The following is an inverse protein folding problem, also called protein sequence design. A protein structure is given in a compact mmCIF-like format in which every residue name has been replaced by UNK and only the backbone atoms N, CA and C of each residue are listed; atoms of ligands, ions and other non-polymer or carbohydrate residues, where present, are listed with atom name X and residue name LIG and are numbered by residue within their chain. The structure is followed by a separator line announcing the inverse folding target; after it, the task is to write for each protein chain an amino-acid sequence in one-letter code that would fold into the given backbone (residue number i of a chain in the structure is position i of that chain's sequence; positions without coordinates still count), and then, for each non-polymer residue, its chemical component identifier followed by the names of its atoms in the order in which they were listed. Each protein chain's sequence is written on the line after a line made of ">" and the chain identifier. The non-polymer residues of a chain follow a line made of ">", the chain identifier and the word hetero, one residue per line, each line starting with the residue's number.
data_IF_249500527013
#
_entry.id   IF_249500527013
#
_cell.length_a   1.000
_cell.length_b   1.000
_cell.length_c   1.000
_cell.angle_alpha   90.00
_cell.angle_beta   90.00
_cell.angle_gamma   90.00
#
_symmetry.space_group_name_H-M   'P 1'
#
loop_
_entity.id
_entity.type
_entity.pdbx_description
1 polymer ?
#
# COMPACT_ATOMS: atom_id res chain seq x y z
N UNK A 1 -11.56 -3.68 27.59
CA UNK A 1 -12.65 -4.30 26.97
C UNK A 1 -13.56 -3.46 26.46
N UNK A 2 -13.18 -2.84 25.01
CA UNK A 2 -14.07 -1.82 24.72
C UNK A 2 -15.49 -2.40 24.34
N UNK A 3 -16.79 -1.78 25.14
CA UNK A 3 -17.88 -1.96 25.13
C UNK A 3 -18.18 -1.83 23.58
N UNK A 4 -18.81 -2.60 22.70
CA UNK A 4 -19.63 -2.40 21.35
C UNK A 4 -20.84 -1.07 21.23
N UNK A 5 -20.68 -0.45 20.33
CA UNK A 5 -21.67 0.78 20.20
C UNK A 5 -23.12 -0.28 19.45
N UNK A 6 -23.87 0.13 19.75
CA UNK A 6 -25.45 -0.57 18.87
C UNK A 6 -25.50 0.01 18.06
N UNK A 7 -25.74 -0.58 16.62
CA UNK A 7 -26.21 0.28 15.63
C UNK A 7 -27.55 -0.68 15.19
N UNK A 8 -28.42 0.42 14.65
CA UNK A 8 -30.11 -0.45 14.62
C UNK A 8 -29.92 -0.60 13.11
N UNK A 9 -30.90 -1.91 12.71
CA UNK A 9 -30.61 -2.73 11.62
C UNK A 9 -31.27 -1.54 10.58
N UNK A 10 -30.92 -2.41 9.02
CA UNK A 10 -31.82 -1.63 7.98
C UNK A 10 -32.70 -1.08 7.95
N UNK A 11 -33.27 -0.18 7.78
CA UNK A 11 -34.91 0.38 7.27
C UNK A 11 -35.21 -0.62 6.02
N UNK A 12 -36.82 -0.58 6.53
CA UNK A 12 -37.37 -1.44 5.86
C UNK A 12 -37.64 -2.02 4.27
N UNK A 13 -37.55 -0.92 3.68
CA UNK A 13 -37.41 -0.53 2.68
C UNK A 13 -35.99 -0.82 1.61
N UNK A 14 -35.26 -0.46 2.32
CA UNK A 14 -33.95 -0.75 2.09
C UNK A 14 -33.37 -2.06 0.88
N UNK A 15 -32.75 -2.17 -0.47
CA UNK A 15 -32.16 -3.36 -0.93
C UNK A 15 -31.17 -3.37 -0.53
N UNK A 16 -30.58 -4.70 -1.15
CA UNK A 16 -29.51 -5.30 -0.65
C UNK A 16 -28.61 -4.33 -1.85
N UNK A 17 -27.28 -4.17 -0.95
CA UNK A 17 -26.36 -3.05 -1.92
C UNK A 17 -25.55 -3.34 -2.67
N UNK A 18 -26.08 -4.81 -3.17
CA UNK A 18 -25.20 -5.73 -4.26
C UNK A 18 -26.11 -5.46 -5.34
N UNK A 19 -27.30 -5.16 -5.67
CA UNK A 19 -28.19 -4.46 -6.36
C UNK A 19 -27.87 -3.14 -7.03
N UNK A 20 -28.66 -3.31 -8.88
CA UNK A 20 -28.81 -2.07 -9.44
C UNK A 20 -29.87 -1.23 -8.34
N UNK A 21 -29.72 -0.20 -7.41
CA UNK A 21 -31.18 0.40 -7.19
C UNK A 21 -31.61 0.97 -8.17
N UNK A 22 -33.23 0.48 -8.27
CA UNK A 22 -33.75 1.33 -9.24
C UNK A 22 -34.66 2.18 -8.27
N UNK A 23 -34.00 3.75 -7.88
CA UNK A 23 -34.58 4.40 -6.62
C UNK A 23 -33.68 4.99 -5.77
N UNK A 24 -32.46 4.07 -5.31
CA UNK A 24 -31.50 4.80 -4.37
C UNK A 24 -31.55 5.23 -3.41
N UNK A 25 -32.67 3.40 -2.64
CA UNK A 25 -33.30 4.35 -1.41
C UNK A 25 -31.63 3.74 0.03
N UNK A 26 -31.07 2.68 -0.57
CA UNK A 26 -30.02 2.68 0.37
C UNK A 26 -28.93 3.05 -0.44
N UNK A 27 -28.20 4.13 0.54
CA UNK A 27 -27.33 5.25 0.68
C UNK A 27 -26.45 4.59 0.27
N UNK A 28 -25.48 3.02 0.06
CA UNK A 28 -24.90 2.43 0.02
C UNK A 28 -24.79 1.57 -0.80
N UNK A 29 -23.64 1.46 -2.14
CA UNK A 29 -23.80 0.17 -3.09
C UNK A 29 -22.47 -0.62 -2.64
N UNK A 30 -22.63 -1.75 -2.74
CA UNK A 30 -21.45 -2.48 -3.14
C UNK A 30 -21.00 -3.29 -4.09
N UNK A 31 -19.75 -2.82 -4.81
CA UNK A 31 -18.80 -3.53 -5.93
C UNK A 31 -18.13 -4.85 -5.62
N UNK A 32 -18.11 -6.06 -6.10
CA UNK A 32 -16.97 -7.22 -5.68
C UNK A 32 -15.79 -6.78 -5.08
N UNK A 33 -15.13 -7.19 -4.02
CA UNK A 33 -13.64 -7.22 -3.84
C UNK A 33 -12.41 -7.17 -4.88
N UNK A 34 -12.92 -8.31 -5.45
CA UNK A 34 -12.42 -8.38 -6.56
C UNK A 34 -12.29 -7.12 -7.72
N UNK A 35 -13.46 -6.61 -8.12
CA UNK A 35 -13.58 -5.20 -8.68
C UNK A 35 -12.77 -3.77 -8.35
N UNK A 36 -12.78 -3.83 -6.53
CA UNK A 36 -12.28 -2.82 -5.77
C UNK A 36 -10.78 -2.98 -6.05
N UNK A 37 -10.17 -3.94 -5.24
CA UNK A 37 -8.57 -4.91 -5.02
C UNK A 37 -7.73 -4.08 -5.44
N UNK A 38 -7.85 -3.85 -6.89
CA UNK A 38 -7.00 -3.00 -7.66
C UNK A 38 -6.26 -1.89 -7.22
N UNK A 39 -6.89 -0.77 -6.24
CA UNK A 39 -6.58 0.47 -5.97
C UNK A 39 -5.64 0.39 -4.57
N UNK A 40 -5.29 1.52 -4.29
CA UNK A 40 -4.18 1.08 -2.90
C UNK A 40 -5.18 1.68 -1.82
N UNK A 41 -5.28 1.48 -0.50
CA UNK A 41 -6.44 1.75 0.67
C UNK A 41 -5.32 2.30 1.30
N UNK A 42 -5.94 3.54 2.30
CA UNK A 42 -5.01 3.92 3.49
C UNK A 42 -6.29 3.38 4.75
N UNK A 43 -5.70 3.91 5.77
CA UNK A 43 -6.26 3.60 7.36
C UNK A 43 -7.47 4.90 7.57
N UNK A 44 -8.90 4.53 7.70
CA UNK A 44 -9.27 5.74 8.32
C UNK A 44 -10.12 5.56 9.57
N UNK A 45 -10.21 4.22 9.96
CA UNK A 45 -10.47 4.35 11.40
C UNK A 45 -10.95 3.19 11.61
N UNK A 46 -10.81 3.40 12.99
CA UNK A 46 -11.41 1.46 14.36
C UNK A 46 -12.34 2.39 14.91
N UNK A 47 -13.93 1.52 14.16
CA UNK A 47 -15.21 1.64 15.15
C UNK A 47 -15.39 0.92 16.13
N UNK A 48 -15.71 1.04 17.40
CA UNK A 48 -16.26 0.35 18.20
C UNK A 48 -17.28 -0.27 17.89
N UNK A 49 -17.59 -0.61 16.94
CA UNK A 49 -18.89 -1.63 16.28
C UNK A 49 -18.81 -2.13 15.95
N UNK A 50 -19.66 -3.35 16.00
CA UNK A 50 -19.47 -5.08 15.55
C UNK A 50 -19.65 -4.37 13.96
N UNK A 51 -18.79 -5.21 13.20
CA UNK A 51 -18.98 -5.60 12.04
C UNK A 51 -19.85 -6.01 11.13
N UNK A 52 -20.72 -7.30 11.39
CA UNK A 52 -22.22 -7.92 11.23
C UNK A 52 -23.28 -6.60 11.56
N UNK A 53 -23.08 -5.91 12.43
CA UNK A 53 -24.02 -4.76 12.85
C UNK A 53 -24.06 -3.69 11.44
N UNK A 54 -22.77 -3.70 11.16
CA UNK A 54 -22.19 -2.49 10.21
C UNK A 54 -23.25 -2.87 8.15
N UNK A 55 -22.84 -4.53 8.83
CA UNK A 55 -23.19 -5.28 7.00
C UNK A 55 -24.87 -5.01 7.29
N UNK A 56 -25.14 -5.69 8.30
CA UNK A 56 -26.36 -5.47 8.01
C UNK A 56 -27.33 -3.76 8.29
N UNK A 57 -26.68 -3.25 8.78
CA UNK A 57 -27.52 -1.73 8.66
C UNK A 57 -27.15 -1.04 7.46
N UNK A 58 -26.16 -1.76 6.47
CA UNK A 58 -26.13 -1.27 5.27
C UNK A 58 -26.28 -2.40 4.09
N UNK A 59 -26.59 -3.50 4.57
CA UNK A 59 -27.47 -4.16 3.87
C UNK A 59 -26.12 -5.09 2.81
N UNK A 60 -25.39 -5.00 2.96
CA UNK A 60 -23.76 -5.25 2.66
C UNK A 60 -23.84 -7.10 2.36
N UNK A 61 -23.01 -7.50 2.05
CA UNK A 61 -22.35 -8.93 1.76
C UNK A 61 -21.30 -9.11 2.07
N UNK A 62 -20.95 -9.53 3.46
CA UNK A 62 -19.33 -9.71 3.70
C UNK A 62 -18.89 -10.94 3.59
N UNK A 63 -17.67 -10.34 2.32
CA UNK A 63 -16.85 -11.55 2.02
C UNK A 63 -15.47 -12.10 2.68
N UNK A 64 -15.04 -13.34 2.64
CA UNK A 64 -13.95 -13.90 3.56
C UNK A 64 -13.13 -14.04 2.55
N UNK A 65 -11.79 -13.47 2.93
CA UNK A 65 -10.84 -14.01 2.33
C UNK A 65 -9.53 -13.95 3.36
N UNK A 66 -8.40 -14.50 2.85
CA UNK A 66 -7.42 -14.61 3.95
C UNK A 66 -5.68 -13.83 3.75
N UNK A 67 -5.29 -13.22 4.57
CA UNK A 67 -4.03 -12.68 4.12
C UNK A 67 -2.85 -13.46 5.12
N UNK A 68 -1.76 -13.41 5.32
CA UNK A 68 -0.38 -13.77 6.14
C UNK A 68 -0.77 -13.76 7.29
N UNK A 69 -1.80 -13.04 8.03
CA UNK A 69 -2.04 -12.86 9.26
C UNK A 69 -3.36 -13.58 9.74
N UNK A 70 -4.06 -14.62 9.18
CA UNK A 70 -5.42 -14.87 9.34
C UNK A 70 -6.56 -14.60 8.52
N UNK A 71 -7.47 -15.28 8.57
CA UNK A 71 -8.95 -14.65 8.07
C UNK A 71 -9.28 -13.73 8.28
N UNK A 72 -9.52 -12.98 7.13
CA UNK A 72 -10.07 -11.29 7.15
C UNK A 72 -11.49 -11.65 6.37
N UNK A 73 -12.54 -10.61 7.35
CA UNK A 73 -14.17 -10.50 6.49
C UNK A 73 -13.74 -8.73 6.19
N UNK A 74 -14.56 -8.60 5.16
CA UNK A 74 -14.46 -7.38 4.45
C UNK A 74 -15.74 -7.26 3.64
N UNK A 75 -15.99 -5.76 3.26
CA UNK A 75 -16.94 -5.55 2.46
C UNK A 75 -16.29 -4.20 2.05
N UNK A 76 -16.57 -4.01 0.40
CA UNK A 76 -15.94 -2.94 -0.15
C UNK A 76 -17.45 -2.11 -0.96
N UNK A 77 -17.46 -1.24 -0.31
CA UNK A 77 -19.10 -0.68 -0.93
C UNK A 77 -18.07 1.18 -1.31
N UNK A 78 -19.79 1.99 -1.90
CA UNK A 78 -19.32 3.25 -2.30
C UNK A 78 -20.59 4.00 -1.26
N UNK A 79 -20.53 5.00 -0.28
CA UNK A 79 -21.72 5.55 0.19
C UNK A 79 -21.46 7.15 -0.11
N UNK A 80 -22.21 7.76 -1.09
CA UNK A 80 -22.33 8.96 -0.99
C UNK A 80 -20.97 9.16 -2.19
N UNK A 81 -21.01 8.19 -3.12
CA UNK A 81 -19.76 8.64 -3.84
C UNK A 81 -18.32 8.38 -3.58
N UNK A 82 -18.11 8.20 -2.00
CA UNK A 82 -17.16 7.75 -1.17
C UNK A 82 -16.43 6.34 -1.64
N UNK A 83 -15.29 5.95 -1.63
CA UNK A 83 -15.07 4.60 -1.84
C UNK A 83 -15.08 4.03 -0.35
N UNK A 84 -15.46 3.08 0.73
CA UNK A 84 -15.37 2.35 1.50
C UNK A 84 -14.74 0.96 1.92
N UNK A 85 -14.14 0.78 3.01
CA UNK A 85 -13.24 -0.47 3.04
C UNK A 85 -13.78 -1.12 4.67
N UNK A 86 -14.67 -2.07 4.80
CA UNK A 86 -14.68 -2.29 6.07
C UNK A 86 -14.43 -3.68 6.59
N UNK A 87 -13.44 -3.83 7.59
CA UNK A 87 -12.70 -5.41 7.72
C UNK A 87 -12.76 -5.46 8.73
N UNK A 88 -12.82 -6.86 9.37
CA UNK A 88 -12.21 -7.82 10.93
C UNK A 88 -11.60 -8.38 10.62
N UNK A 89 -10.01 -8.33 11.07
CA UNK A 89 -9.25 -9.90 10.93
C UNK A 89 -9.17 -10.78 12.24
N UNK A 90 -9.31 -11.96 11.63
CA UNK A 90 -8.99 -13.01 13.60
C UNK A 90 -7.74 -12.71 13.86
N UNK A 91 -8.41 -12.69 15.09
CA UNK A 91 -7.70 -12.24 16.27
C UNK A 91 -6.79 -10.78 16.82
N UNK A 92 -7.47 -9.98 15.75
CA UNK A 92 -8.64 -7.95 16.31
C UNK A 92 -8.89 -8.47 17.44
N UNK A 93 -9.32 -7.58 18.14
CA UNK A 93 -10.17 -7.19 19.15
C UNK A 93 -11.40 -6.63 18.68
N UNK A 94 -12.68 -6.65 18.99
CA UNK A 94 -13.45 -6.56 18.58
C UNK A 94 -14.22 -5.21 17.81
N UNK A 95 -14.63 -4.64 16.94
CA UNK A 95 -14.57 -3.57 16.48
C UNK A 95 -14.54 -3.32 15.26
N UNK A 96 -14.32 -2.78 13.97
CA UNK A 96 -14.21 -2.71 12.50
C UNK A 96 -13.67 -1.49 11.98
N UNK A 97 -12.52 -2.09 11.54
CA UNK A 97 -11.65 -1.09 10.56
C UNK A 97 -11.98 -0.48 9.37
N UNK A 98 -11.80 0.37 9.33
CA UNK A 98 -12.42 1.53 8.41
C UNK A 98 -11.38 1.75 7.16
N UNK A 99 -11.52 1.97 6.07
CA UNK A 99 -10.76 2.09 4.77
C UNK A 99 -11.16 2.88 4.10
N UNK A 100 -10.62 3.47 3.36
CA UNK A 100 -10.78 4.62 2.15
C UNK A 100 -9.63 4.89 0.98
N UNK A 101 -10.22 4.54 -0.20
CA UNK A 101 -9.22 4.29 -1.47
C UNK A 101 -8.09 5.72 -1.40
N UNK A 102 -6.78 5.53 -1.88
CA UNK A 102 -5.97 6.74 -1.83
C UNK A 102 -5.99 7.48 -2.75
N UNK A 103 -6.48 8.94 -2.41
CA UNK A 103 -6.44 9.84 -3.56
C UNK A 103 -8.07 10.25 -3.59
N UNK A 104 -8.45 11.41 -3.62
CA UNK A 104 -9.80 12.14 -3.79
C UNK A 104 -9.60 13.48 -3.18
N UNK A 105 -10.61 14.72 -3.52
CA UNK A 105 -10.64 15.62 -2.88
C UNK A 105 -11.59 15.96 -1.37
N UNK A 106 -12.02 14.80 -0.66
CA UNK A 106 -12.65 14.74 0.17
C UNK A 106 -12.06 14.83 1.38
N UNK A 107 -12.23 15.69 2.38
CA UNK A 107 -11.84 15.78 3.97
C UNK A 107 -11.93 14.36 4.74
N UNK A 108 -10.97 13.47 5.12
CA UNK A 108 -11.18 12.24 5.92
C UNK A 108 -11.88 12.54 6.91
N UNK A 109 -12.41 13.66 7.84
CA UNK A 109 -13.65 13.31 9.05
C UNK A 109 -14.64 13.97 8.14
N UNK A 110 -14.82 14.61 6.83
CA UNK A 110 -16.01 14.44 6.06
C UNK A 110 -16.51 13.47 5.80
N UNK A 111 -15.41 11.97 5.47
CA UNK A 111 -15.71 10.58 4.89
C UNK A 111 -16.56 10.09 6.15
N UNK A 112 -15.61 10.50 7.13
CA UNK A 112 -16.00 9.37 8.29
C UNK A 112 -17.57 10.08 8.57
N UNK A 113 -17.84 10.58 8.85
CA UNK A 113 -18.64 11.77 9.20
C UNK A 113 -19.93 10.95 8.75
N UNK A 114 -20.10 11.16 7.29
CA UNK A 114 -20.75 10.45 6.36
C UNK A 114 -21.53 9.02 6.90
N UNK A 115 -20.16 8.15 7.13
CA UNK A 115 -19.92 6.70 7.34
C UNK A 115 -20.96 6.61 8.80
N UNK A 116 -20.38 7.79 9.57
CA UNK A 116 -21.39 7.22 10.99
C UNK A 116 -22.81 7.91 11.14
N UNK A 117 -23.09 8.96 9.99
CA UNK A 117 -24.42 9.10 9.77
C UNK A 117 -25.29 7.71 9.43
N UNK A 118 -24.98 7.35 8.25
CA UNK A 118 -25.59 6.19 7.59
C UNK A 118 -25.63 5.40 8.39
N UNK A 119 -24.83 4.97 9.53
CA UNK A 119 -24.19 3.99 10.86
C UNK A 119 -25.78 4.41 11.78
N UNK A 120 -26.32 6.01 11.95
CA UNK A 120 -27.10 6.27 12.98
C UNK A 120 -26.12 6.34 14.48
N UNK A 121 -24.89 6.14 14.31
CA UNK A 121 -23.84 6.68 15.48
C UNK A 121 -23.31 7.94 15.98
N UNK A 122 -23.05 8.29 17.08
CA UNK A 122 -22.13 9.67 17.16
C UNK A 122 -20.67 9.11 16.96
N UNK A 123 -19.94 10.38 17.03
CA UNK A 123 -18.71 10.09 17.15
C UNK A 123 -18.25 9.48 18.28
N UNK A 124 -18.44 9.00 19.42
CA UNK A 124 -18.12 8.21 20.15
C UNK A 124 -17.78 6.20 20.01
N UNK A 125 -18.47 6.53 18.12
CA UNK A 125 -17.89 5.23 17.81
C UNK A 125 -16.67 5.05 17.37
N UNK A 126 -16.19 6.13 17.41
CA UNK A 126 -14.48 6.13 16.97
C UNK A 126 -13.62 5.98 17.92
N UNK A 127 -13.18 4.49 17.88
CA UNK A 127 -11.99 4.32 19.00
C UNK A 127 -10.47 5.05 18.60
N UNK A 128 -10.29 4.70 17.48
CA UNK A 128 -9.06 5.88 16.72
C UNK A 128 -9.33 6.41 15.18
N UNK A 129 -8.73 7.45 15.13
CA UNK A 129 -8.72 7.44 13.31
C UNK A 129 -7.26 8.35 13.17
N UNK A 130 -6.94 8.38 11.66
CA UNK A 130 -5.65 9.16 11.17
C UNK A 130 -5.58 10.14 11.53
N UNK A 131 -7.08 11.21 11.19
CA UNK A 131 -7.01 12.89 11.40
C UNK A 131 -7.18 13.28 12.78
N UNK A 132 -7.99 12.64 13.47
CA UNK A 132 -8.28 13.57 14.31
C UNK A 132 -9.94 13.47 14.79
N UNK A 133 -10.65 12.89 15.60
CA UNK A 133 -11.71 13.30 16.21
C UNK A 133 -11.28 12.30 17.44
N UNK A 134 -10.89 12.13 18.88
CA UNK A 134 -10.56 11.07 19.71
C UNK A 134 -9.15 10.89 19.96
N UNK A 135 -8.47 11.92 19.79
CA UNK A 135 -6.50 11.34 20.58
C UNK A 135 -6.71 12.06 22.09
N UNK A 136 -7.54 10.53 22.66
CA UNK A 136 -7.23 10.18 24.04
C UNK A 136 -6.65 8.72 23.57
N UNK A 137 -5.10 8.45 23.21
CA UNK A 137 -4.86 6.92 23.25
C UNK A 137 -4.17 6.48 24.63
N UNK A 138 -5.14 7.22 25.48
CA UNK A 138 -5.00 6.46 26.47
C UNK A 138 -5.37 5.31 27.25
N UNK A 139 -7.19 4.90 26.83
CA UNK A 139 -7.95 4.07 26.85
C UNK A 139 -7.75 2.41 25.73
N UNK A 140 -6.96 3.01 24.83
CA UNK A 140 -6.63 2.01 24.06
C UNK A 140 -5.84 0.86 24.65
N UNK A 141 -6.88 -0.14 25.08
CA UNK A 141 -6.00 -1.55 25.60
C UNK A 141 -4.13 -1.55 25.04
N UNK A 142 -3.42 -2.51 25.75
CA UNK A 142 -1.95 -2.28 25.38
C UNK A 142 -1.76 -3.83 24.65
N UNK A 143 -2.76 -4.40 24.56
CA UNK A 143 -3.12 -5.29 23.34
C UNK A 143 -2.98 -5.01 21.95
N UNK A 144 -3.63 -3.46 21.79
CA UNK A 144 -3.93 -2.59 20.72
C UNK A 144 -2.92 -1.42 20.20
N UNK A 145 -1.99 -1.45 20.98
CA UNK A 145 -0.92 -0.67 21.23
C UNK A 145 0.19 -2.21 20.10
N UNK A 146 0.02 -1.84 18.76
CA UNK A 146 0.30 -3.17 18.06
C UNK A 146 1.56 -3.18 18.13
N UNK A 147 2.34 -4.02 19.14
CA UNK A 147 3.62 -4.79 19.83
C UNK A 147 4.65 -4.86 18.43
N UNK A 148 5.24 -3.53 18.08
CA UNK A 148 5.92 -2.53 16.87
C UNK A 148 5.63 -4.25 15.94
N UNK A 149 4.20 -4.31 15.47
CA UNK A 149 4.38 -4.64 13.97
C UNK A 149 5.32 -4.65 13.27
N UNK A 150 6.67 -5.27 12.53
CA UNK A 150 8.15 -4.95 12.21
C UNK A 150 6.90 -3.82 11.43
N UNK A 151 7.89 -2.98 11.08
CA UNK A 151 7.03 -1.64 10.01
C UNK A 151 7.03 -2.19 8.69
N UNK A 152 5.71 -2.16 7.73
CA UNK A 152 5.86 -2.04 6.66
C UNK A 152 7.34 -0.98 5.96
N UNK A 153 8.19 -1.71 5.65
CA UNK A 153 9.50 -0.81 5.22
C UNK A 153 8.52 0.09 3.82
N UNK A 154 8.92 1.49 4.16
CA UNK A 154 8.98 2.49 3.19
C UNK A 154 10.02 1.58 2.20
N UNK A 155 10.14 1.92 0.87
CA UNK A 155 10.83 1.33 -0.09
C UNK A 155 12.55 1.87 0.00
N UNK A 156 12.24 3.31 1.10
CA UNK A 156 13.61 3.45 1.43
C UNK A 156 14.13 3.33 3.11
N UNK A 157 13.14 2.45 3.34
CA UNK A 157 13.55 2.31 4.85
C UNK A 157 13.99 0.75 4.11
N UNK A 158 13.55 0.21 3.33
CA UNK A 158 14.12 -1.01 2.83
C UNK A 158 14.99 -1.02 2.36
N UNK A 159 15.27 -0.18 1.20
CA UNK A 159 16.83 -0.23 0.68
C UNK A 159 17.60 0.27 1.66
N UNK A 160 17.84 1.38 2.68
CA UNK A 160 18.16 0.93 4.14
C UNK A 160 19.12 0.34 4.26
N UNK A 161 17.85 -0.51 5.00
CA UNK A 161 18.28 -2.00 5.79
C UNK A 161 18.62 -3.26 4.49
N UNK A 162 18.41 -3.35 3.09
CA UNK A 162 19.10 -4.16 2.34
C UNK A 162 20.42 -3.85 2.32
N UNK A 163 20.66 -2.22 1.98
CA UNK A 163 22.27 -2.13 1.71
C UNK A 163 23.56 -2.15 2.97
N UNK A 164 22.53 -2.24 4.35
CA UNK A 164 23.76 -2.57 5.67
C UNK A 164 23.08 -4.17 5.60
N UNK A 165 22.24 -4.80 5.63
CA UNK A 165 22.18 -6.24 5.67
C UNK A 165 21.95 -7.47 4.37
N UNK A 166 22.46 -7.14 3.47
CA UNK A 166 22.27 -8.45 2.37
C UNK A 166 22.03 -9.30 2.57
N UNK A 167 22.93 -9.99 3.61
CA UNK A 167 22.63 -10.96 3.36
C UNK A 167 21.16 -11.49 4.48
N UNK A 168 20.45 -11.03 4.91
CA UNK A 168 19.51 -11.21 5.54
C UNK A 168 18.24 -11.54 4.50
N UNK A 169 18.50 -10.93 2.88
CA UNK A 169 17.48 -11.10 1.74
C UNK A 169 18.25 -11.65 0.77
N UNK A 170 19.11 -12.25 1.05
CA UNK A 170 19.53 -13.08 -0.07
C UNK A 170 20.94 -14.26 0.91
N UNK A 171 20.31 -15.27 0.47
CA UNK A 171 21.57 -16.23 0.90
C UNK A 171 22.83 -16.12 0.66
N UNK A 172 23.22 -15.96 -0.69
CA UNK A 172 24.44 -15.60 -0.98
C UNK A 172 25.04 -13.92 -1.24
N UNK A 173 25.39 -13.03 -1.51
CA UNK A 173 25.46 -11.82 -1.17
C UNK A 173 26.41 -11.89 -2.86
N UNK A 174 26.05 -12.72 -3.83
CA UNK A 174 26.61 -11.95 -5.05
C UNK A 174 26.06 -11.09 -6.51
N UNK A 175 26.52 -10.66 -7.31
CA UNK A 175 25.51 -9.28 -7.92
C UNK A 175 25.20 -9.93 -8.70
N UNK A 176 24.71 -11.10 -9.33
CA UNK A 176 23.36 -11.97 -9.78
C UNK A 176 22.37 -12.43 -8.80
N UNK A 177 22.64 -12.42 -7.83
CA UNK A 177 21.71 -12.95 -6.47
C UNK A 177 20.90 -11.69 -6.06
N UNK A 178 21.67 -10.17 -5.60
CA UNK A 178 21.07 -8.96 -5.63
C UNK A 178 20.54 -8.53 -6.15
N UNK A 179 20.98 -8.66 -8.14
CA UNK A 179 19.92 -8.25 -9.23
C UNK A 179 18.79 -8.75 -9.07
N UNK A 180 19.09 -9.99 -9.10
CA UNK A 180 17.86 -11.34 -9.01
C UNK A 180 16.58 -11.01 -8.00
N UNK A 181 17.13 -10.53 -6.66
CA UNK A 181 16.08 -9.83 -5.66
C UNK A 181 15.94 -8.78 -5.62
N UNK A 182 16.31 -7.73 -6.21
CA UNK A 182 15.90 -6.54 -6.48
C UNK A 182 14.72 -6.36 -7.38
N UNK A 183 15.07 -7.18 -8.80
CA UNK A 183 14.39 -7.13 -9.92
C UNK A 183 12.64 -7.78 -9.58
N UNK A 184 12.98 -9.19 -8.58
CA UNK A 184 12.13 -9.66 -8.15
C UNK A 184 10.96 -8.75 -7.31
N UNK A 185 11.77 -7.86 -6.19
CA UNK A 185 11.10 -7.30 -5.13
C UNK A 185 10.68 -5.97 -5.99
N UNK A 186 11.28 -5.23 -7.16
CA UNK A 186 10.61 -4.07 -7.77
C UNK A 186 9.54 -4.39 -8.65
N UNK A 187 9.34 -5.43 -8.91
CA UNK A 187 8.16 -6.45 -9.94
C UNK A 187 6.94 -6.29 -8.76
N UNK A 188 7.15 -7.06 -7.54
CA UNK A 188 6.35 -7.08 -6.86
C UNK A 188 5.78 -5.68 -6.20
N UNK A 189 6.66 -4.43 -6.29
CA UNK A 189 6.09 -3.38 -5.67
C UNK A 189 5.83 -2.67 -6.98
N UNK A 190 5.46 -2.91 -7.62
CA UNK A 190 4.59 -2.44 -9.22
C UNK A 190 5.78 -1.47 -9.94
N UNK A 191 7.09 -1.52 -9.62
CA UNK A 191 7.98 -0.99 -10.47
C UNK A 191 8.25 0.61 -8.75
N UNK A 192 7.68 0.46 -8.07
CA UNK A 192 8.07 1.45 -7.56
C UNK A 192 9.70 2.14 -6.70
N UNK A 193 10.62 1.25 -7.10
CA UNK A 193 11.60 1.07 -6.42
C UNK A 193 12.67 1.35 -7.57
N UNK A 194 12.50 0.79 -8.72
CA UNK A 194 13.71 1.19 -9.95
C UNK A 194 13.15 1.84 -10.90
N UNK A 195 11.90 2.46 -10.95
CA UNK A 195 11.37 3.15 -12.11
C UNK A 195 12.04 4.44 -12.48
N UNK A 196 12.39 4.47 -13.90
CA UNK A 196 13.47 5.50 -14.41
C UNK A 196 14.75 5.02 -14.27
N UNK A 197 15.11 3.90 -13.21
CA UNK A 197 16.50 3.33 -12.81
C UNK A 197 17.41 3.15 -14.16
N UNK A 198 16.71 2.33 -15.22
CA UNK A 198 17.43 1.99 -16.13
C UNK A 198 17.83 3.15 -17.44
N UNK A 199 17.14 3.96 -17.46
CA UNK A 199 17.02 5.17 -18.06
C UNK A 199 17.69 6.16 -17.76
N UNK A 200 17.92 6.58 -16.40
CA UNK A 200 18.90 7.02 -15.82
C UNK A 200 20.44 6.40 -15.89
N UNK A 201 20.42 5.67 -15.52
CA UNK A 201 21.88 4.35 -15.89
C UNK A 201 22.63 4.84 -17.60
N UNK A 202 21.35 4.18 -18.16
CA UNK A 202 21.32 4.37 -19.62
C UNK A 202 21.66 6.06 -20.34
N UNK A 203 21.43 7.20 -19.40
CA UNK A 203 21.87 8.94 -19.58
C UNK A 203 23.29 8.72 -19.53
N UNK A 204 24.55 8.09 -18.64
CA UNK A 204 25.65 8.25 -18.14
C UNK A 204 26.37 7.18 -19.43
N UNK A 205 25.61 6.10 -20.01
CA UNK A 205 26.55 5.68 -21.01
C UNK A 205 26.15 6.23 -22.63
N UNK A 206 27.54 6.25 -23.43
CA UNK A 206 27.37 6.93 -24.33
C UNK A 206 26.12 5.99 -25.48
N UNK A 207 26.32 4.46 -24.99
CA UNK A 207 25.37 3.73 -25.61
C UNK A 207 25.02 2.48 -24.74
N UNK A 208 24.00 1.64 -25.18
CA UNK A 208 23.37 0.76 -24.14
C UNK A 208 21.58 0.84 -23.89
N UNK A 209 21.10 1.67 -24.66
CA UNK A 209 19.69 1.52 -24.58
C UNK A 209 18.84 0.47 -24.48
N UNK A 210 19.39 -0.69 -25.14
CA UNK A 210 19.00 -1.98 -25.51
C UNK A 210 19.29 -2.67 -24.48
N UNK A 211 20.20 -3.04 -23.72
CA UNK A 211 20.60 -3.21 -22.07
C UNK A 211 19.13 -3.35 -20.89
N UNK A 212 19.62 -4.21 -20.63
CA UNK A 212 18.78 -4.53 -19.22
C UNK A 212 19.61 -3.47 -17.74
N UNK A 213 18.90 -2.91 -17.33
CA UNK A 213 19.34 -2.24 -15.90
C UNK A 213 20.76 -3.01 -15.26
N UNK A 214 20.56 -3.93 -14.73
CA UNK A 214 21.71 -4.86 -14.16
C UNK A 214 22.81 -4.98 -15.21
N UNK A 215 22.96 -5.35 -16.52
CA UNK A 215 23.66 -5.05 -16.98
C UNK A 215 24.65 -3.91 -17.69
N UNK A 216 23.36 -2.53 -17.53
CA UNK A 216 24.29 -1.62 -17.57
C UNK A 216 25.08 -1.03 -16.67
N UNK A 217 24.76 -1.14 -15.21
CA UNK A 217 25.56 -1.16 -14.25
C UNK A 217 26.77 -2.02 -13.79
N UNK A 218 26.91 -3.36 -14.74
CA UNK A 218 27.97 -4.24 -14.53
C UNK A 218 28.87 -2.97 -15.41
N UNK A 219 28.36 -2.72 -16.57
CA UNK A 219 29.13 -1.31 -17.59
C UNK A 219 29.60 -0.29 -17.57
N UNK A 220 28.96 0.13 -15.94
CA UNK A 220 29.36 1.53 -15.32
C UNK A 220 29.89 0.96 -14.33
N UNK A 221 30.09 -0.37 -13.39
CA UNK A 221 31.16 -1.08 -12.69
C UNK A 221 32.67 -1.11 -12.94
N UNK A 222 32.71 -1.39 -14.32
CA UNK A 222 33.69 -2.50 -14.33
C UNK A 222 34.09 -1.54 -16.38
N UNK A 223 34.88 -0.05 -16.28
CA UNK A 223 34.58 0.27 -17.43
C UNK A 223 36.13 0.03 -18.80
N UNK A 224 36.69 -0.68 -17.68
CA UNK A 224 37.74 -1.52 -18.39
C UNK A 224 37.32 -2.74 -19.46
N UNK A 225 35.93 -3.33 -19.09
CA UNK A 225 35.42 -4.64 -19.06
C UNK A 225 35.18 -5.18 -18.24
N UNK A 226 34.52 -6.22 -18.88
CA UNK A 226 33.46 -6.47 -17.08
C UNK A 226 34.76 -8.14 -17.55
N UNK A 227 34.46 -8.79 -16.15
CA UNK A 227 35.44 -10.05 -15.94
C UNK A 227 35.29 -11.28 -16.44
N UNK A 228 36.17 -12.46 -16.46
CA UNK A 228 35.71 -13.25 -17.51
C UNK A 228 34.78 -14.14 -16.35
N UNK A 229 33.66 -14.66 -16.80
CA UNK A 229 32.74 -15.74 -16.24
C UNK A 229 33.34 -17.11 -16.05
N UNK A 230 33.48 -17.21 -14.43
CA UNK A 230 32.71 -17.03 -13.41
C UNK A 230 33.23 -16.33 -12.59
N UNK A 231 32.67 -14.96 -12.43
CA UNK A 231 33.36 -13.86 -11.29
C UNK A 231 34.16 -14.40 -10.02
N UNK A 232 35.26 -13.85 -9.81
CA UNK A 232 35.13 -13.79 -8.27
C UNK A 232 34.86 -13.46 -7.55
N UNK A 233 35.00 -14.06 -5.96
CA UNK A 233 34.56 -13.57 -5.40
C UNK A 233 34.52 -11.85 -5.10
N UNK A 234 35.76 -11.22 -5.32
CA UNK A 234 36.28 -9.87 -5.52
C UNK A 234 35.48 -9.08 -6.17
N UNK A 235 35.16 -9.24 -7.64
CA UNK A 235 34.30 -8.99 -8.64
C UNK A 235 33.22 -8.96 -8.19
N UNK A 236 32.48 -10.07 -7.64
CA UNK A 236 30.81 -9.96 -7.02
C UNK A 236 31.00 -8.81 -6.50
N UNK A 237 31.67 -8.64 -5.38
CA UNK A 237 31.77 -7.65 -4.23
C UNK A 237 31.76 -6.22 -4.52
N UNK A 238 32.98 -6.37 -5.57
CA UNK A 238 32.92 -5.33 -6.35
C UNK A 238 32.00 -4.78 -7.15
N UNK A 239 31.41 -5.68 -7.88
CA UNK A 239 29.53 -5.45 -8.59
C UNK A 239 28.84 -4.89 -7.66
N UNK A 240 28.34 -5.65 -6.87
CA UNK A 240 27.45 -5.32 -5.66
C UNK A 240 27.71 -3.72 -5.06
N UNK A 241 29.10 -3.74 -4.54
CA UNK A 241 29.29 -1.76 -4.59
C UNK A 241 28.99 -1.53 -5.08
N UNK A 242 29.11 -1.14 -6.40
CA UNK A 242 29.24 -0.40 -7.54
C UNK A 242 28.09 -0.07 -7.88
N UNK A 243 26.94 -0.97 -7.88
CA UNK A 243 25.47 -0.96 -7.65
C UNK A 243 24.96 -0.07 -6.37
N UNK A 244 25.16 -0.86 -5.40
CA UNK A 244 24.56 0.69 -4.12
C UNK A 244 24.94 1.18 -4.30
N UNK A 245 25.96 1.83 -4.29
CA UNK A 245 26.85 3.16 -5.09
C UNK A 245 25.79 4.36 -5.84
N UNK A 246 25.30 2.84 -7.68
CA UNK A 246 24.71 3.99 -8.29
C UNK A 246 23.16 3.92 -8.08
N UNK A 247 22.58 3.41 -6.91
CA UNK A 247 21.29 3.41 -6.73
C UNK A 247 21.30 4.38 -5.75
N UNK A 248 21.94 4.51 -4.57
CA UNK A 248 21.90 5.86 -3.89
C UNK A 248 22.23 7.08 -4.52
N UNK A 249 23.06 7.23 -5.49
CA UNK A 249 23.11 8.41 -6.30
C UNK A 249 21.95 8.89 -7.09
N UNK A 250 21.20 7.67 -7.21
CA UNK A 250 19.78 7.89 -8.13
C UNK A 250 19.05 7.98 -7.44
N UNK A 251 18.93 7.43 -5.84
CA UNK A 251 17.50 8.29 -5.08
C UNK A 251 17.98 9.40 -4.08
N UNK A 252 19.19 10.08 -4.52
CA UNK A 252 19.83 11.30 -4.32
C UNK A 252 19.22 12.37 -4.99
N UNK A 253 19.25 11.90 -6.40
CA UNK A 253 18.80 12.58 -7.89
C UNK A 253 16.95 13.18 -7.51
N UNK A 254 16.66 14.13 -7.80
CA UNK A 254 15.62 14.51 -7.11
C UNK A 254 15.15 14.29 -8.84
N UNK A 255 14.14 13.71 -8.99
CA UNK A 255 13.43 13.34 -10.44
C UNK A 255 12.83 14.99 -10.91
N UNK A 256 13.40 15.51 -11.75
CA UNK A 256 13.08 16.75 -11.90
C UNK A 256 11.40 16.55 -12.85
N UNK A 257 10.76 17.60 -12.22
CA UNK A 257 9.31 17.61 -13.21
C UNK A 257 9.06 17.09 -14.53
N UNK A 258 8.09 16.07 -14.91
CA UNK A 258 8.00 15.52 -15.97
C UNK A 258 7.15 17.02 -17.18
N UNK A 259 7.08 18.37 -16.45
CA UNK A 259 6.48 18.90 -17.32
C UNK A 259 7.40 20.49 -17.83
N UNK A 260 8.25 20.35 -18.46
CA UNK A 260 9.54 20.90 -18.82
C UNK A 260 9.74 20.25 -20.42
N UNK A 261 9.24 19.92 -21.40
CA UNK A 261 9.96 19.38 -22.39
C UNK A 261 8.92 18.54 -23.63
N UNK A 262 7.89 19.23 -24.09
CA UNK A 262 7.09 19.52 -24.75
C UNK A 262 7.70 20.09 -26.09
N UNK A 263 8.71 20.04 -27.22
CA UNK A 263 8.66 21.33 -27.94
C UNK A 263 8.14 21.07 -28.89
N UNK A 264 7.44 22.35 -28.82
CA UNK A 264 6.42 22.68 -30.11
C UNK A 264 6.67 22.45 -31.78
N UNK A 265 6.79 21.48 -32.35
CA UNK A 265 7.26 21.28 -33.80
C UNK A 265 5.72 22.87 -33.85
N UNK A 266 6.27 23.83 -34.54
CA UNK A 266 6.12 25.00 -35.72
C UNK A 266 6.20 24.05 -37.04
N UNK A 267 4.73 24.17 -38.07
CA UNK A 267 5.04 24.43 -39.21
C UNK A 267 5.01 25.69 -39.34
#
# INVERSE_FOLDING_TARGET
>A
MTELIYVPDAEGDWEPATEPQEGGRNPAWQASMFQSAAWPLSSLALLSVDLDAVARRLRLTLETSWDGHGTVRAAFFVLDGTDFVVTHHEGDAPGTHVWTRKGGPVDPARRLGGLLAALEVGPEAVSYSTWGAGTDLSHVPAAWGRGRGKPVWSCQEFWENFKKRPGMFVVRVSFETVTGFLTGYDVAAEGALLNGFREWLAARLVSGWNLVWWALVAELVFPEGRPAEPWSHEDDQHAVGGLFRLLDEFFEHPVGDPKAGSPTLQT
#
